data_IF_492951317985
#
_entry.id   IF_492951317985
#
_cell.length_a   1.000
_cell.length_b   1.000
_cell.length_c   1.000
_cell.angle_alpha   90.00
_cell.angle_beta   90.00
_cell.angle_gamma   90.00
#
_symmetry.space_group_name_H-M   'P 1'
#
loop_
_entity.id
_entity.type
_entity.pdbx_description
1 polymer ?
#
# COMPACT_ATOMS: atom_id res chain seq x y z
N UNK A 1 3.29 -12.74 5.74
CA UNK A 1 2.58 -12.26 4.56
C UNK A 1 1.69 -11.13 5.03
N UNK A 2 1.83 -10.06 3.98
CA UNK A 2 0.65 -9.11 4.01
C UNK A 2 -0.73 -9.68 3.87
N UNK A 3 -1.67 -9.61 4.96
CA UNK A 3 -3.39 -10.31 4.52
C UNK A 3 -4.31 -9.63 4.98
N UNK A 4 -5.44 -9.90 4.70
CA UNK A 4 -6.43 -9.48 6.29
C UNK A 4 -7.08 -10.33 7.04
N UNK A 5 -7.10 -9.81 8.21
CA UNK A 5 -6.69 -10.30 9.82
C UNK A 5 -4.90 -10.49 10.29
N UNK A 6 -4.34 -10.35 9.29
CA UNK A 6 -2.74 -10.26 10.22
C UNK A 6 -2.41 -8.73 9.79
N UNK A 7 -1.22 -8.52 9.45
CA UNK A 7 -0.37 -7.77 8.93
C UNK A 7 -0.60 -6.77 7.52
N UNK A 8 -0.95 -5.71 7.99
CA UNK A 8 -1.94 -4.71 6.61
C UNK A 8 -1.61 -3.54 6.47
N UNK A 9 -1.21 -2.91 5.79
CA UNK A 9 -1.29 -1.46 5.89
C UNK A 9 -2.21 -1.01 5.38
N UNK A 10 -2.37 0.41 6.28
CA UNK A 10 -3.81 1.35 6.48
C UNK A 10 -4.04 2.28 5.60
N UNK A 11 -4.47 2.79 5.05
CA UNK A 11 -4.43 3.91 4.15
C UNK A 11 -5.66 4.86 4.48
N UNK A 12 -5.14 5.49 5.08
CA UNK A 12 -6.12 6.62 6.31
C UNK A 12 -6.96 8.02 5.40
N UNK A 13 -7.48 8.42 5.30
CA UNK A 13 -8.43 9.49 4.74
C UNK A 13 -7.38 9.31 3.35
N UNK A 14 -7.57 8.78 1.93
CA UNK A 14 -7.13 8.71 0.57
C UNK A 14 -7.45 9.82 0.07
N UNK A 15 -6.73 10.48 -0.44
CA UNK A 15 -6.61 11.76 -1.35
C UNK A 15 -8.18 11.75 -2.33
N UNK A 16 -8.09 9.99 -2.79
CA UNK A 16 -9.21 10.33 -3.78
C UNK A 16 -9.59 8.86 -4.22
N UNK A 17 -11.05 7.95 -4.07
CA UNK A 17 -11.55 6.90 -4.05
C UNK A 17 -10.37 6.14 -4.60
N UNK A 18 -10.41 4.75 -4.06
CA UNK A 18 -9.68 3.80 -5.05
C UNK A 18 -10.73 2.98 -5.53
N UNK A 19 -10.73 2.55 -6.81
CA UNK A 19 -11.57 1.83 -7.44
C UNK A 19 -10.84 0.38 -7.90
N UNK A 20 -11.53 -0.84 -7.78
CA UNK A 20 -10.48 -1.71 -8.57
C UNK A 20 -10.04 -1.20 -9.68
N UNK A 21 -8.62 -1.96 -9.90
CA UNK A 21 -7.70 -1.91 -11.42
C UNK A 21 -7.03 -0.70 -11.55
N UNK A 22 -7.37 0.42 -10.42
CA UNK A 22 -6.30 1.49 -9.57
C UNK A 22 -4.79 1.04 -9.07
N UNK A 23 -3.91 1.50 -10.04
CA UNK A 23 -2.24 1.54 -9.33
C UNK A 23 -2.48 2.45 -7.97
N UNK A 24 -1.82 1.58 -6.88
CA UNK A 24 -1.25 2.77 -5.85
C UNK A 24 0.47 2.69 -5.54
N UNK A 25 1.23 3.38 -6.06
CA UNK A 25 2.50 3.32 -5.62
C UNK A 25 2.66 3.61 -4.07
N UNK A 26 3.45 2.74 -2.94
CA UNK A 26 3.49 3.10 -2.08
C UNK A 26 5.20 2.61 -1.98
N UNK A 27 5.64 3.54 -1.02
CA UNK A 27 7.37 3.93 -0.45
C UNK A 27 7.34 3.36 0.60
N UNK A 28 8.13 2.68 0.74
CA UNK A 28 8.05 1.82 2.08
C UNK A 28 9.45 2.32 2.99
N UNK A 29 9.45 2.63 3.41
CA UNK A 29 10.56 3.16 4.45
C UNK A 29 11.43 2.40 5.92
N UNK A 30 12.18 1.98 5.66
CA UNK A 30 12.56 1.31 6.50
C UNK A 30 14.15 1.58 8.01
N UNK A 31 13.44 1.67 8.66
CA UNK A 31 14.70 1.73 9.84
C UNK A 31 16.41 1.70 9.07
N UNK A 32 17.33 2.57 9.36
CA UNK A 32 18.26 2.28 8.13
C UNK A 32 18.35 3.04 7.62
N UNK A 33 17.33 3.41 6.47
CA UNK A 33 17.43 4.31 5.65
C UNK A 33 17.45 3.96 4.28
N UNK A 34 16.75 2.92 4.53
CA UNK A 34 16.30 1.58 2.68
C UNK A 34 14.72 1.98 2.77
N UNK A 35 14.93 2.62 1.26
CA UNK A 35 13.68 3.11 0.70
C UNK A 35 13.13 2.05 -0.47
N UNK A 36 12.35 1.53 -0.43
CA UNK A 36 11.36 0.68 -1.15
C UNK A 36 10.00 1.15 -2.26
N UNK A 37 10.43 1.38 -3.58
CA UNK A 37 9.02 1.91 -3.73
C UNK A 37 8.59 0.59 -4.47
N UNK A 38 7.34 0.04 -3.98
CA UNK A 38 6.29 -0.98 -4.55
C UNK A 38 5.00 -0.61 -5.38
N UNK A 39 4.83 -1.11 -6.05
CA UNK A 39 3.08 -0.93 -6.59
C UNK A 39 2.22 -1.48 -6.43
N UNK A 40 1.23 -1.56 -5.78
CA UNK A 40 0.21 -2.27 -5.63
C UNK A 40 -1.28 -2.26 -6.71
N UNK A 41 -2.00 -3.16 -7.22
CA UNK A 41 -2.90 -3.37 -7.95
C UNK A 41 -3.83 -3.19 -7.12
N UNK A 42 -4.93 -2.30 -6.89
CA UNK A 42 -6.33 -2.18 -6.33
C UNK A 42 -7.34 -3.43 -6.56
N UNK A 43 -7.49 -4.44 -5.83
CA UNK A 43 -8.66 -5.52 -6.46
C UNK A 43 -9.55 -5.55 -5.61
N UNK A 44 -10.98 -6.08 -5.96
CA UNK A 44 -11.81 -6.58 -5.30
C UNK A 44 -11.74 -7.28 -4.21
#
# INVERSE_FOLDING_TARGET
LFAPGGYHLMLSNPKRTLRAGDRVDITLEFRGGLVLPVAYEVRK
#
